data_IF_309592765688
#
_entry.id   IF_309592765688
#
_cell.length_a   1.000
_cell.length_b   1.000
_cell.length_c   1.000
_cell.angle_alpha   90.00
_cell.angle_beta   90.00
_cell.angle_gamma   90.00
#
_symmetry.space_group_name_H-M   'P 1'
#
loop_
_entity.id
_entity.type
_entity.pdbx_description
1 polymer ?
#
# COMPACT_ATOMS: atom_id res chain seq x y z
N UNK A 1 21.16 20.51 62.02
CA UNK A 1 21.87 20.73 60.94
C UNK A 1 23.11 19.82 60.99
N UNK A 2 22.87 19.30 59.51
CA UNK A 2 22.14 19.33 58.01
C UNK A 2 22.65 18.21 57.40
N UNK A 3 21.17 17.41 56.49
CA UNK A 3 20.16 18.26 55.65
C UNK A 3 19.54 17.17 55.30
N UNK A 4 18.64 17.46 54.16
CA UNK A 4 18.25 16.40 53.63
C UNK A 4 17.95 16.62 51.60
N UNK A 5 17.53 15.40 50.98
CA UNK A 5 17.25 15.61 50.31
C UNK A 5 18.22 15.32 48.56
N UNK A 6 18.21 15.07 47.45
CA UNK A 6 17.22 14.11 46.60
C UNK A 6 17.30 12.71 45.97
N UNK A 7 16.97 11.95 45.69
CA UNK A 7 16.47 11.09 44.21
C UNK A 7 16.12 11.92 43.35
N UNK A 8 16.03 11.68 41.76
CA UNK A 8 16.82 10.20 41.26
C UNK A 8 15.98 10.67 39.71
N UNK A 9 16.95 9.97 39.09
CA UNK A 9 16.60 10.07 37.13
C UNK A 9 16.34 11.78 36.11
N UNK A 10 16.89 11.43 35.27
CA UNK A 10 16.78 12.43 34.54
C UNK A 10 15.80 11.91 33.61
N UNK A 11 14.53 13.02 33.34
CA UNK A 11 13.45 12.38 32.50
C UNK A 11 13.64 12.21 30.94
N UNK A 12 14.31 11.38 30.54
CA UNK A 12 14.40 11.19 28.81
C UNK A 12 12.76 11.55 28.37
N UNK A 13 12.51 12.85 27.62
CA UNK A 13 11.65 13.16 27.01
C UNK A 13 11.67 12.23 25.47
N UNK A 14 11.02 11.13 25.39
CA UNK A 14 10.88 10.46 24.09
C UNK A 14 9.86 11.28 23.25
N UNK A 15 10.48 12.13 22.61
CA UNK A 15 9.94 12.30 21.16
C UNK A 15 9.46 11.71 20.15
N UNK A 16 7.83 10.96 20.55
CA UNK A 16 7.30 10.27 19.76
C UNK A 16 7.10 11.07 18.54
N UNK A 17 7.87 10.52 17.56
CA UNK A 17 7.85 10.69 16.18
C UNK A 17 6.13 10.32 15.50
N UNK A 18 5.06 11.63 15.49
CA UNK A 18 4.09 11.31 15.15
C UNK A 18 3.90 10.95 13.54
N UNK A 19 4.86 9.61 12.95
CA UNK A 19 4.07 9.27 11.85
C UNK A 19 2.94 10.00 11.15
N UNK A 20 3.03 11.04 10.10
CA UNK A 20 2.11 11.73 9.14
C UNK A 20 1.43 10.38 8.36
N UNK A 21 0.38 10.68 8.83
CA UNK A 21 -0.62 9.66 8.05
C UNK A 21 -1.06 9.93 6.82
N UNK A 22 0.09 9.45 6.11
CA UNK A 22 0.02 9.89 4.58
C UNK A 22 -1.42 9.25 3.59
N UNK A 23 -2.10 9.90 2.72
CA UNK A 23 -3.31 9.25 2.61
C UNK A 23 -2.42 8.48 1.45
N UNK A 24 -3.65 7.84 0.65
CA UNK A 24 -3.32 6.74 -0.69
C UNK A 24 -3.11 7.66 -1.91
N UNK A 25 -1.71 7.56 -2.36
CA UNK A 25 -1.32 8.43 -3.25
C UNK A 25 -1.48 7.80 -4.97
N UNK A 26 -2.44 7.88 -5.67
CA UNK A 26 -3.13 8.00 -6.95
C UNK A 26 -2.36 8.44 -8.48
N UNK A 27 -1.55 7.97 -9.04
CA UNK A 27 -1.36 8.59 -10.41
C UNK A 27 -1.51 7.63 -11.62
N UNK A 28 -2.42 8.27 -12.44
CA UNK A 28 -2.41 7.70 -13.87
C UNK A 28 -1.22 7.62 -14.57
N UNK A 29 -0.43 6.81 -15.15
CA UNK A 29 0.96 6.68 -16.10
C UNK A 29 0.09 6.50 -17.13
N UNK A 30 -0.78 6.21 -17.85
CA UNK A 30 -1.49 5.36 -18.81
C UNK A 30 -2.92 5.90 -18.66
N UNK A 31 -4.28 6.34 -19.01
CA UNK A 31 -5.46 6.20 -19.18
C UNK A 31 -5.94 5.23 -20.23
N UNK A 32 -6.62 4.18 -19.49
CA UNK A 32 -7.23 3.07 -20.86
C UNK A 32 -8.62 3.02 -21.32
N UNK A 33 -8.52 2.42 -22.58
CA UNK A 33 -10.28 2.94 -23.19
C UNK A 33 -10.92 2.22 -23.32
N UNK A 34 -10.28 0.70 -22.84
CA UNK A 34 -11.74 -0.27 -22.38
C UNK A 34 -12.37 0.14 -21.31
N UNK A 35 -13.77 -0.89 -20.51
CA UNK A 35 -14.56 -0.97 -19.59
C UNK A 35 -13.89 -0.10 -18.61
N UNK A 36 -14.69 0.66 -17.53
CA UNK A 36 -14.29 1.21 -16.24
C UNK A 36 -14.43 0.16 -15.35
N UNK A 37 -13.59 0.14 -14.40
CA UNK A 37 -13.52 -0.87 -13.04
C UNK A 37 -14.51 -0.42 -12.04
N UNK A 38 -15.01 -1.14 -11.48
CA UNK A 38 -16.28 -0.67 -10.70
C UNK A 38 -16.34 -1.65 -9.08
N UNK A 39 -17.07 -0.54 -8.12
CA UNK A 39 -16.81 -1.52 -6.79
C UNK A 39 -17.74 -2.74 -6.91
N UNK A 40 -17.78 -4.05 -7.08
CA UNK A 40 -18.74 -5.11 -7.43
C UNK A 40 -17.70 -6.05 -8.75
N UNK A 41 -17.30 -5.64 -9.91
CA UNK A 41 -17.06 -5.98 -10.48
C UNK A 41 -15.65 -7.15 -10.30
N UNK A 42 -15.20 -7.95 -11.09
CA UNK A 42 -14.15 -8.99 -10.58
C UNK A 42 -13.05 -8.34 -11.76
N UNK A 43 -11.98 -7.53 -11.49
CA UNK A 43 -11.21 -7.34 -12.09
C UNK A 43 -9.95 -8.20 -12.54
N UNK A 44 -9.21 -8.23 -13.37
CA UNK A 44 -7.85 -8.76 -13.83
C UNK A 44 -7.17 -7.76 -13.73
N UNK A 45 -5.72 -8.13 -13.26
CA UNK A 45 -4.48 -7.25 -13.04
C UNK A 45 -3.31 -7.52 -13.62
N UNK A 46 -2.49 -6.90 -14.55
CA UNK A 46 -0.33 -7.41 -14.20
C UNK A 46 -0.46 -6.13 -13.10
N UNK A 47 0.20 -6.62 -11.79
CA UNK A 47 1.19 -5.42 -10.92
C UNK A 47 2.61 -5.90 -11.15
N UNK A 48 3.30 -5.07 -10.53
CA UNK A 48 4.32 -4.93 -9.74
C UNK A 48 4.49 -4.32 -8.69
N UNK A 49 4.94 -4.92 -7.33
CA UNK A 49 5.30 -4.16 -5.93
C UNK A 49 6.64 -4.07 -4.94
N UNK A 50 7.06 -2.68 -4.91
CA UNK A 50 8.27 -2.18 -4.47
C UNK A 50 8.15 -1.95 -2.88
N UNK A 51 9.06 -2.08 -2.24
CA UNK A 51 9.23 -0.95 -0.65
C UNK A 51 10.05 0.07 -1.30
N UNK A 52 9.95 1.58 -0.81
CA UNK A 52 10.54 2.77 -0.60
C UNK A 52 12.03 2.84 -0.86
N UNK A 53 12.55 1.47 -0.75
CA UNK A 53 14.00 1.44 -0.57
C UNK A 53 14.37 0.69 -2.13
N UNK A 54 13.41 0.49 -3.06
CA UNK A 54 13.68 -0.16 -4.34
C UNK A 54 13.66 -1.52 -4.38
N UNK A 55 13.10 -2.18 -3.38
CA UNK A 55 13.40 -3.91 -3.15
C UNK A 55 11.73 -4.17 -3.71
N UNK A 56 11.90 -4.49 -4.98
CA UNK A 56 10.79 -5.63 -5.15
C UNK A 56 10.04 -6.57 -4.41
N UNK A 57 9.08 -6.85 -4.07
CA UNK A 57 8.54 -7.65 -2.98
C UNK A 57 7.41 -8.74 -3.98
N UNK A 58 7.05 -8.16 -5.14
CA UNK A 58 6.34 -9.08 -5.85
C UNK A 58 5.90 -8.78 -6.83
N UNK A 59 5.72 -9.43 -7.60
CA UNK A 59 5.39 -9.37 -9.52
C UNK A 59 4.27 -10.16 -10.35
N UNK A 60 3.40 -9.89 -10.31
CA UNK A 60 2.75 -11.19 -11.85
C UNK A 60 3.22 -10.87 -12.63
N UNK A 61 4.17 -9.92 -13.44
CA UNK A 61 4.99 -9.57 -14.85
C UNK A 61 5.79 -11.17 -14.71
N UNK A 62 7.08 -10.73 -13.49
CA UNK A 62 7.89 -11.81 -13.41
C UNK A 62 7.46 -13.80 -13.36
N UNK A 63 6.03 -13.96 -12.75
CA UNK A 63 5.08 -15.32 -13.05
C UNK A 63 4.55 -15.59 -14.10
N UNK A 64 4.56 -14.36 -15.10
CA UNK A 64 3.45 -14.40 -15.90
C UNK A 64 2.01 -14.62 -15.73
N UNK A 65 1.58 -14.37 -14.53
CA UNK A 65 0.01 -14.80 -13.98
C UNK A 65 -0.30 -14.23 -13.56
N UNK A 66 -1.37 -13.22 -13.97
CA UNK A 66 -2.01 -12.19 -13.68
C UNK A 66 -2.87 -12.52 -12.60
N UNK A 67 -3.01 -11.27 -11.50
CA UNK A 67 -4.37 -11.71 -10.61
C UNK A 67 -5.33 -11.13 -10.90
N UNK A 68 -6.56 -11.96 -10.43
CA UNK A 68 -8.13 -11.44 -10.62
C UNK A 68 -8.72 -11.21 -9.13
N UNK A 69 -9.57 -10.22 -8.85
CA UNK A 69 -9.86 -10.18 -7.89
C UNK A 69 -11.34 -9.24 -7.60
N UNK A 70 -12.34 -9.50 -6.82
CA UNK A 70 -13.46 -8.77 -6.86
C UNK A 70 -13.31 -7.38 -6.50
N UNK A 71 -13.43 -6.35 -6.78
CA UNK A 71 -13.16 -4.87 -6.30
C UNK A 71 -13.92 -4.40 -5.45
N UNK A 72 -13.40 -3.49 -4.42
CA UNK A 72 -14.00 -2.88 -3.14
C UNK A 72 -14.47 -3.98 -2.40
N UNK A 73 -14.33 -5.09 -2.44
CA UNK A 73 -15.03 -6.12 -1.51
C UNK A 73 -14.33 -6.69 -0.33
N UNK A 74 -13.37 -6.17 0.10
CA UNK A 74 -12.39 -6.21 1.09
C UNK A 74 -11.48 -7.33 1.51
N UNK A 75 -10.93 -7.95 -0.48
CA UNK A 75 -10.73 -9.10 -0.67
C UNK A 75 -9.20 -8.99 -0.65
N UNK A 76 -8.40 -7.46 -1.04
CA UNK A 76 -7.55 -7.10 -0.68
C UNK A 76 -6.94 -5.78 -0.08
N UNK A 77 -5.58 -5.72 0.03
CA UNK A 77 -5.20 -4.59 0.72
C UNK A 77 -6.17 -3.04 0.34
N UNK A 78 -6.81 -2.57 1.63
CA UNK A 78 -7.78 -1.61 1.27
C UNK A 78 -6.78 -0.27 0.15
N UNK A 79 -5.77 -0.21 -0.09
CA UNK A 79 -5.40 0.41 -1.12
C UNK A 79 -5.26 0.01 -2.40
N UNK A 80 -5.57 -1.44 -2.85
CA UNK A 80 -5.68 -1.61 -3.52
C UNK A 80 -7.80 -1.65 -4.39
N UNK A 81 -7.94 -1.83 -3.31
CA UNK A 81 -9.64 -1.76 -3.52
C UNK A 81 -10.12 -0.08 -3.78
N UNK A 82 -9.47 0.95 -3.20
CA UNK A 82 -9.39 2.39 -3.63
C UNK A 82 -8.68 2.64 -4.87
N UNK A 83 -7.34 2.13 -4.72
CA UNK A 83 -6.57 2.26 -6.11
C UNK A 83 -7.14 2.06 -7.62
N UNK A 84 -7.67 1.18 -7.71
CA UNK A 84 -8.29 0.45 -8.48
C UNK A 84 -8.97 0.91 -9.24
N UNK A 85 -10.03 1.31 -8.37
CA UNK A 85 -11.52 1.66 -8.77
C UNK A 85 -11.75 2.96 -10.05
N UNK A 86 -12.01 3.09 -10.72
CA UNK A 86 -12.09 4.13 -12.04
C UNK A 86 -10.62 4.18 -12.90
N UNK A 87 -9.98 2.50 -13.08
CA UNK A 87 -9.18 2.24 -13.97
C UNK A 87 -9.96 1.99 -14.72
N UNK A 88 -9.44 2.26 -16.21
CA UNK A 88 -10.05 1.75 -17.36
C UNK A 88 -9.09 0.52 -18.45
N UNK A 89 -9.49 -0.22 -18.78
CA UNK A 89 -8.89 -1.82 -19.31
C UNK A 89 -8.17 -0.89 -20.52
N UNK A 90 -6.94 -1.59 -20.46
CA UNK A 90 -5.40 -1.14 -21.18
C UNK A 90 -4.98 0.11 -20.25
N UNK A 91 -5.41 0.72 -19.27
CA UNK A 91 -4.69 1.35 -18.31
C UNK A 91 -3.54 0.99 -17.45
N UNK A 92 -2.58 2.19 -17.23
CA UNK A 92 -1.66 1.75 -16.11
C UNK A 92 -1.33 3.00 -15.08
N UNK A 93 -1.10 2.12 -13.90
CA UNK A 93 -1.58 3.13 -12.81
C UNK A 93 -0.57 3.15 -11.67
N UNK A 94 0.74 4.08 -10.59
CA UNK A 94 1.15 3.83 -9.71
C UNK A 94 0.37 4.24 -8.84
N UNK A 95 0.19 3.30 -7.65
CA UNK A 95 -0.33 3.64 -6.39
C UNK A 95 0.80 3.62 -5.02
N UNK A 96 1.00 4.55 -4.20
CA UNK A 96 1.53 5.08 -3.08
C UNK A 96 0.72 4.93 -2.12
N UNK A 97 1.02 3.24 -1.64
CA UNK A 97 -0.23 2.95 -0.20
C UNK A 97 0.70 3.17 0.57
N UNK A 98 -0.20 4.31 1.68
CA UNK A 98 0.22 4.22 2.97
C UNK A 98 0.26 2.90 4.22
N UNK A 99 1.15 3.07 5.10
CA UNK A 99 1.03 1.60 5.82
C UNK A 99 -0.42 1.22 6.95
N UNK A 100 -1.06 1.78 7.06
CA UNK A 100 -2.50 1.73 7.37
C UNK A 100 -3.77 1.26 6.20
N UNK A 101 -3.67 1.53 5.04
CA UNK A 101 -4.40 0.77 4.26
C UNK A 101 -3.39 -0.65 3.20
N UNK A 102 -2.07 -0.71 3.52
CA UNK A 102 -1.59 -1.92 3.28
C UNK A 102 -1.22 -2.65 4.69
N UNK A 103 -0.25 -3.37 4.79
CA UNK A 103 -0.26 -4.40 6.03
C UNK A 103 -0.30 -3.77 7.22
N UNK A 104 0.00 -2.70 7.78
CA UNK A 104 0.32 -2.29 8.90
C UNK A 104 1.43 -2.14 9.41
N UNK A 105 1.15 -2.19 10.82
CA UNK A 105 2.42 -2.95 11.92
C UNK A 105 2.86 -4.24 12.18
N UNK A 106 2.02 -5.00 10.99
CA UNK A 106 2.40 -6.65 11.37
C UNK A 106 3.18 -6.95 10.61
N UNK A 107 3.35 -6.35 9.28
CA UNK A 107 3.80 -6.39 7.64
C UNK A 107 3.56 -7.96 7.36
N UNK A 108 3.90 -8.36 6.25
CA UNK A 108 3.70 -9.59 5.59
C UNK A 108 4.75 -10.56 5.08
N UNK A 109 4.39 -11.76 5.38
CA UNK A 109 5.22 -12.56 4.39
C UNK A 109 6.84 -12.95 4.97
N UNK A 110 7.54 -12.24 5.63
CA UNK A 110 8.61 -12.31 6.02
C UNK A 110 9.44 -11.22 5.01
N UNK A 111 8.97 -10.32 4.41
CA UNK A 111 9.20 -9.67 3.27
C UNK A 111 8.91 -8.51 3.03
N UNK A 112 7.75 -8.35 3.64
CA UNK A 112 7.03 -6.46 3.79
C UNK A 112 7.31 -6.61 5.63
N UNK A 113 8.24 -5.73 5.97
CA UNK A 113 8.35 -4.85 7.29
C UNK A 113 7.08 -4.26 7.54
N UNK A 114 7.16 -4.09 9.05
CA UNK A 114 6.43 -3.50 9.86
C UNK A 114 5.99 -1.95 9.48
N UNK A 115 5.02 -1.34 9.35
CA UNK A 115 4.57 0.39 9.25
C UNK A 115 4.74 -0.08 7.93
N UNK A 116 5.49 -0.51 6.36
CA UNK A 116 6.00 -0.16 4.98
C UNK A 116 4.83 0.86 4.09
N UNK A 117 5.23 1.65 4.16
CA UNK A 117 4.46 2.04 2.41
C UNK A 117 5.07 1.64 1.10
N UNK A 118 4.01 1.19 0.34
CA UNK A 118 4.11 0.27 -0.40
C UNK A 118 4.14 1.06 -1.97
N UNK A 119 4.86 0.67 -2.54
CA UNK A 119 4.71 1.93 -4.42
C UNK A 119 4.24 -0.37 -5.14
N UNK A 120 3.32 0.41 -5.95
CA UNK A 120 2.94 -0.48 -6.96
C UNK A 120 2.28 -0.36 -8.01
N UNK A 121 2.97 -0.69 -9.33
CA UNK A 121 2.29 -0.04 -10.78
C UNK A 121 1.39 -1.52 -11.11
N UNK A 122 0.21 -1.05 -11.25
CA UNK A 122 -0.65 -1.75 -12.04
C UNK A 122 -1.22 -1.08 -13.51
N UNK A 123 -1.52 -2.64 -14.03
CA UNK A 123 -2.18 -2.44 -15.20
C UNK A 123 -3.28 -3.34 -15.37
N UNK A 124 -4.51 -2.80 -15.42
CA UNK A 124 -5.70 -3.11 -15.99
C UNK A 124 -6.03 -4.10 -17.15
N UNK A 125 -6.32 -5.13 -17.09
CA UNK A 125 -6.07 -6.15 -18.00
C UNK A 125 -7.63 -6.62 -19.09
N UNK A 126 -8.47 -6.79 -17.58
CA UNK A 126 -9.83 -6.63 -17.64
C UNK A 126 -10.74 -6.73 -17.03
N UNK A 127 -11.87 -6.29 -16.63
CA UNK A 127 -13.05 -6.40 -16.00
C UNK A 127 -13.99 -7.81 -16.43
N UNK A 128 -14.41 -8.16 -15.38
CA UNK A 128 -15.28 -9.39 -16.14
C UNK A 128 -16.74 -9.51 -15.11
#
# INVERSE_FOLDING_TARGET
>A
MFKKFAFLTALFASTSTFATAQDLQITDVMVGTGQEAKAGDTVTVHYTGWLTDGKKFDSSVDRGDPFSFPLGAGRVIKGWDVGVEGMKVGGKRQLIIPPQMGYGSRGAGGVIPPNATLKFDVELLAVN
#
